data_IF_045691021064
#
_entry.id   IF_045691021064
#
_cell.length_a   1.000
_cell.length_b   1.000
_cell.length_c   1.000
_cell.angle_alpha   90.00
_cell.angle_beta   90.00
_cell.angle_gamma   90.00
#
_symmetry.space_group_name_H-M   'P 1'
#
loop_
_entity.id
_entity.type
_entity.pdbx_description
1 polymer ?
#
# COMPACT_ATOMS: atom_id res chain seq x y z
N UNK A 1 -4.93 -21.86 -1.61
CA UNK A 1 -3.88 -21.05 -0.59
C UNK A 1 -3.85 -19.61 -1.29
N UNK A 2 -3.61 -18.98 -0.04
CA UNK A 2 -3.18 -17.32 0.05
C UNK A 2 -1.66 -17.19 -0.17
N UNK A 3 -1.52 -16.18 -0.90
CA UNK A 3 -0.06 -16.29 -0.72
C UNK A 3 -0.06 -14.05 -0.50
N UNK A 4 0.88 -13.46 -0.20
CA UNK A 4 0.84 -12.12 0.02
C UNK A 4 2.17 -11.16 -0.25
N UNK A 5 2.36 -10.73 -1.17
CA UNK A 5 3.76 -10.03 -1.52
C UNK A 5 3.57 -8.72 -1.28
N UNK A 6 4.58 -8.45 -0.45
CA UNK A 6 4.77 -6.92 0.25
C UNK A 6 5.59 -6.29 -0.64
N UNK A 7 5.55 -5.09 -0.96
CA UNK A 7 6.39 -4.20 -2.29
C UNK A 7 5.74 -2.91 -1.98
N UNK A 8 7.25 -2.21 -2.26
CA UNK A 8 6.84 -0.57 -2.43
C UNK A 8 6.32 -0.28 -3.91
N UNK A 9 6.02 -1.46 -4.89
CA UNK A 9 5.28 -1.16 -5.78
C UNK A 9 6.51 -0.17 -7.22
N UNK A 10 7.57 -0.08 -7.02
CA UNK A 10 8.83 0.29 -7.67
C UNK A 10 8.91 -0.34 -8.99
N UNK A 11 8.56 -1.94 -8.90
CA UNK A 11 8.91 -2.59 -9.83
C UNK A 11 7.82 -3.33 -10.38
N UNK A 12 8.20 -3.92 -11.93
CA UNK A 12 7.17 -4.55 -12.69
C UNK A 12 7.45 -6.06 -12.38
N UNK A 13 6.43 -7.20 -11.93
CA UNK A 13 6.38 -8.20 -12.21
C UNK A 13 6.64 -9.03 -13.11
N UNK A 14 7.82 -9.68 -13.96
CA UNK A 14 8.26 -10.72 -14.21
C UNK A 14 7.22 -11.14 -15.04
N UNK A 15 6.93 -11.49 -16.65
CA UNK A 15 6.21 -12.05 -17.61
C UNK A 15 5.83 -12.83 -17.43
N UNK A 16 6.91 -13.86 -17.14
CA UNK A 16 6.96 -15.59 -16.64
C UNK A 16 6.88 -16.08 -15.70
N UNK A 17 6.27 -14.94 -14.47
CA UNK A 17 6.20 -15.09 -13.02
C UNK A 17 4.52 -14.94 -13.24
N UNK A 18 3.90 -14.26 -14.11
CA UNK A 18 2.46 -13.45 -14.05
C UNK A 18 2.09 -15.27 -14.54
N UNK A 19 3.05 -15.82 -16.08
CA UNK A 19 2.46 -16.73 -16.70
C UNK A 19 2.49 -18.18 -16.15
N UNK A 20 3.18 -18.38 -15.01
CA UNK A 20 3.14 -19.28 -13.91
C UNK A 20 2.11 -19.50 -12.76
N UNK A 21 1.52 -18.30 -12.41
CA UNK A 21 0.62 -17.55 -11.61
C UNK A 21 -0.58 -18.01 -12.43
N UNK A 22 -0.74 -17.51 -13.47
CA UNK A 22 -1.91 -18.05 -14.04
C UNK A 22 -2.34 -19.09 -14.65
N UNK A 23 -1.56 -19.92 -14.37
CA UNK A 23 -1.46 -21.44 -15.27
C UNK A 23 -1.31 -22.79 -14.11
N UNK A 24 0.10 -22.45 -13.38
CA UNK A 24 0.21 -23.67 -12.60
C UNK A 24 -0.25 -23.38 -11.15
N UNK A 25 0.17 -21.86 -10.91
CA UNK A 25 -0.26 -21.52 -9.80
C UNK A 25 -1.79 -20.97 -9.65
N UNK A 26 -2.37 -21.14 -10.42
CA UNK A 26 -4.17 -20.27 -10.73
C UNK A 26 -4.86 -20.79 -9.68
N UNK A 27 -5.11 -21.74 -8.71
CA UNK A 27 -5.41 -22.28 -7.10
C UNK A 27 -4.77 -21.28 -6.16
N UNK A 28 -4.23 -20.80 -6.34
CA UNK A 28 -3.32 -19.76 -5.54
C UNK A 28 -3.86 -17.93 -5.54
N UNK A 29 -4.66 -17.80 -4.38
CA UNK A 29 -4.89 -16.43 -4.49
C UNK A 29 -4.01 -15.48 -3.62
N UNK A 30 -3.76 -14.39 -4.90
CA UNK A 30 -2.66 -13.74 -4.70
C UNK A 30 -3.05 -12.57 -4.15
N UNK A 31 -2.23 -11.75 -3.04
CA UNK A 31 -2.44 -9.98 -2.52
C UNK A 31 -1.36 -9.55 -2.61
N UNK A 32 -1.45 -8.70 -3.31
CA UNK A 32 -0.27 -7.90 -3.65
C UNK A 32 -0.60 -6.78 -2.38
N UNK A 33 0.02 -6.08 -1.44
CA UNK A 33 0.28 -5.35 -0.35
C UNK A 33 1.19 -4.27 -0.99
N UNK A 34 0.96 -3.13 -1.21
CA UNK A 34 1.74 -2.31 -1.95
C UNK A 34 1.70 -1.02 -1.11
N UNK A 35 3.01 -0.26 -0.91
CA UNK A 35 3.15 0.75 0.12
C UNK A 35 4.24 1.96 -0.47
N UNK A 36 3.44 2.17 -1.46
CA UNK A 36 4.48 3.62 -2.61
C UNK A 36 4.60 4.65 -1.09
N UNK A 37 6.36 4.68 -1.51
CA UNK A 37 6.51 6.00 -0.81
C UNK A 37 6.27 7.35 -1.27
N UNK A 38 5.52 8.05 -0.04
CA UNK A 38 5.05 9.46 -0.42
C UNK A 38 6.69 10.42 0.07
N UNK A 39 5.80 12.18 -0.28
CA UNK A 39 7.16 13.37 -0.11
C UNK A 39 7.61 13.24 0.95
N UNK A 40 6.80 12.74 1.70
CA UNK A 40 7.28 12.88 3.91
C UNK A 40 8.47 11.47 4.18
N UNK A 41 8.52 10.62 2.98
CA UNK A 41 9.84 9.52 3.07
C UNK A 41 11.04 10.00 2.54
N UNK A 42 11.27 11.60 2.13
CA UNK A 42 12.45 11.70 1.22
C UNK A 42 12.31 11.15 -0.22
N UNK A 43 11.81 10.35 -0.55
CA UNK A 43 11.95 9.92 -2.21
C UNK A 43 10.97 10.30 -3.34
N UNK A 44 11.40 10.34 -4.14
CA UNK A 44 11.41 11.44 -5.58
C UNK A 44 10.23 10.44 -5.76
N UNK A 45 8.84 11.53 -5.61
CA UNK A 45 7.74 10.80 -6.26
C UNK A 45 7.67 9.78 -7.89
N UNK A 46 8.96 10.47 -8.88
CA UNK A 46 8.58 9.46 -10.07
C UNK A 46 9.58 7.84 -9.85
N UNK A 47 10.73 8.06 -8.71
CA UNK A 47 10.71 6.47 -8.25
C UNK A 47 9.30 5.40 -7.65
N UNK A 48 8.80 6.57 -7.13
CA UNK A 48 7.42 5.45 -6.15
C UNK A 48 5.98 5.72 -6.93
N UNK A 49 5.59 6.96 -7.52
CA UNK A 49 4.58 6.88 -8.44
C UNK A 49 5.37 6.00 -10.14
N UNK A 50 4.69 5.11 -9.80
CA UNK A 50 5.14 4.00 -11.34
C UNK A 50 3.92 3.11 -11.76
N UNK A 51 2.80 3.87 -12.55
CA UNK A 51 1.35 2.82 -13.11
C UNK A 51 1.75 1.75 -13.29
N UNK A 52 2.78 1.16 -14.08
CA UNK A 52 2.56 0.32 -15.04
C UNK A 52 3.47 -1.00 -14.10
N UNK A 53 4.37 -0.67 -12.81
CA UNK A 53 4.75 -1.86 -11.98
C UNK A 53 3.27 -2.13 -11.20
N UNK A 54 2.30 -1.82 -10.67
CA UNK A 54 1.21 -2.16 -10.64
C UNK A 54 0.06 -2.51 -11.76
N UNK A 55 -0.29 -2.35 -12.79
CA UNK A 55 -0.95 -2.88 -13.89
C UNK A 55 -0.11 -4.07 -14.59
N UNK A 56 1.33 -4.47 -14.23
CA UNK A 56 1.78 -5.99 -14.49
C UNK A 56 1.60 -6.78 -13.15
N UNK A 57 0.76 -6.01 -11.73
CA UNK A 57 0.33 -7.08 -10.94
C UNK A 57 -1.01 -7.40 -11.18
N UNK A 58 -1.89 -6.52 -12.08
CA UNK A 58 -3.25 -6.55 -12.79
C UNK A 58 -3.06 -7.71 -13.59
N UNK A 59 -2.17 -7.90 -14.50
CA UNK A 59 -2.48 -9.24 -14.87
C UNK A 59 -2.37 -10.78 -14.06
N UNK A 60 -2.31 -10.74 -13.22
CA UNK A 60 -2.80 -11.70 -12.48
C UNK A 60 -3.90 -11.99 -11.98
N UNK A 61 -4.68 -12.93 -12.53
CA UNK A 61 -5.97 -13.04 -12.85
C UNK A 61 -6.75 -13.60 -11.10
N UNK A 62 -6.76 -14.26 -10.20
CA UNK A 62 -6.87 -14.77 -9.26
C UNK A 62 -6.41 -13.82 -8.24
N UNK A 63 -5.98 -12.59 -8.16
CA UNK A 63 -5.39 -11.56 -7.15
C UNK A 63 -6.43 -10.08 -6.63
N UNK A 64 -5.76 -9.65 -5.36
CA UNK A 64 -6.31 -8.61 -4.66
C UNK A 64 -4.94 -7.93 -4.71
N UNK A 65 -5.59 -6.42 -4.90
CA UNK A 65 -4.54 -5.31 -4.94
C UNK A 65 -4.88 -4.16 -4.12
N UNK A 66 -4.21 -3.92 -2.99
CA UNK A 66 -4.40 -3.11 -1.95
C UNK A 66 -3.09 -1.92 -1.82
N UNK A 67 -2.96 -0.60 -2.04
CA UNK A 67 -2.11 0.34 -1.68
C UNK A 67 -2.67 0.64 -0.18
N UNK A 68 -1.25 0.96 0.64
CA UNK A 68 -0.94 1.13 2.09
C UNK A 68 0.05 2.66 1.81
N UNK A 69 -0.91 3.45 2.67
CA UNK A 69 0.51 4.86 2.74
C UNK A 69 0.25 5.18 3.75
N UNK A 70 1.35 5.61 4.76
CA UNK A 70 1.81 6.21 5.36
C UNK A 70 1.70 7.89 5.25
N UNK A 71 0.88 8.07 7.01
CA UNK A 71 0.51 9.44 6.22
C UNK A 71 0.06 10.10 7.62
N UNK A 72 0.91 11.52 7.67
CA UNK A 72 0.45 12.23 9.29
C UNK A 72 -0.71 13.43 8.95
N UNK A 73 -0.92 14.07 8.42
CA UNK A 73 -1.45 14.75 7.91
C UNK A 73 -2.33 15.36 6.29
N UNK A 74 -2.55 16.15 5.86
CA UNK A 74 -3.94 16.56 5.20
C UNK A 74 -2.70 16.91 3.84
N UNK A 75 -1.39 17.39 3.83
CA UNK A 75 -0.42 17.31 2.91
C UNK A 75 0.17 16.15 2.58
N UNK A 76 0.15 15.23 3.13
CA UNK A 76 0.46 13.56 2.93
C UNK A 76 -0.95 12.88 2.61
N UNK A 77 -2.38 13.63 2.63
CA UNK A 77 -3.29 12.97 1.75
C UNK A 77 -3.37 13.44 0.52
N UNK A 78 -3.13 14.78 0.49
CA UNK A 78 -2.85 15.19 -1.54
C UNK A 78 -2.00 14.31 -1.64
N UNK A 79 -0.88 13.92 -1.53
CA UNK A 79 0.14 13.00 -2.36
C UNK A 79 -0.67 11.67 -2.53
N UNK A 80 -1.76 11.02 -1.20
CA UNK A 80 -2.56 9.65 -1.65
C UNK A 80 -3.37 10.35 -2.75
N UNK A 81 -4.03 11.10 -2.65
CA UNK A 81 -5.14 11.64 -3.45
C UNK A 81 -4.02 11.69 -5.30
N UNK A 82 -3.31 12.25 -5.14
CA UNK A 82 -2.67 12.26 -6.37
C UNK A 82 -1.98 10.79 -7.07
N UNK A 83 -1.70 9.87 -6.27
CA UNK A 83 -0.73 8.39 -6.16
C UNK A 83 -2.28 7.92 -7.14
N UNK A 84 -3.64 7.83 -6.35
CA UNK A 84 -4.59 7.09 -6.46
C UNK A 84 -5.27 7.83 -7.77
N UNK A 85 -5.21 9.02 -7.92
CA UNK A 85 -5.55 9.56 -9.48
C UNK A 85 -5.02 9.17 -10.71
N UNK A 86 -3.55 9.33 -10.21
CA UNK A 86 -2.71 9.00 -11.13
C UNK A 86 -2.69 7.39 -11.89
N UNK A 87 -2.73 6.51 -10.61
CA UNK A 87 -3.50 4.94 -11.29
C UNK A 87 -5.08 4.96 -11.80
N UNK A 88 -5.58 5.65 -11.27
CA UNK A 88 -7.19 5.50 -11.67
C UNK A 88 -6.92 5.71 -13.27
N UNK A 89 -5.98 6.72 -13.75
CA UNK A 89 -6.19 7.27 -15.21
C UNK A 89 -5.16 6.61 -15.84
N UNK A 90 -4.51 5.84 -15.75
CA UNK A 90 -3.65 4.69 -16.18
C UNK A 90 -4.54 3.48 -16.38
N UNK A 91 -5.93 2.97 -15.74
CA UNK A 91 -6.31 2.14 -15.56
C UNK A 91 -5.32 0.86 -14.80
N UNK A 92 -5.49 1.36 -13.85
CA UNK A 92 -4.93 0.19 -12.62
C UNK A 92 -6.02 0.05 -11.79
N UNK A 93 -6.16 -1.26 -11.64
CA UNK A 93 -7.40 -1.62 -10.72
C UNK A 93 -6.70 -1.46 -9.23
N UNK A 94 -7.16 -1.05 -8.36
CA UNK A 94 -7.06 -1.18 -6.75
C UNK A 94 -7.94 -1.41 -5.98
N UNK A 95 -7.85 -2.72 -5.40
CA UNK A 95 -9.29 -2.80 -4.96
C UNK A 95 -9.21 -2.01 -3.44
N UNK A 96 -8.63 -1.71 -2.79
CA UNK A 96 -8.32 -1.08 -1.55
C UNK A 96 -7.13 0.28 -1.38
N UNK A 97 -7.62 1.14 -0.41
CA UNK A 97 -6.38 2.12 0.15
C UNK A 97 -6.84 2.23 1.19
N UNK A 98 -5.56 2.02 2.33
CA UNK A 98 -5.26 1.81 3.26
C UNK A 98 -4.46 3.09 3.81
N UNK A 99 -4.89 3.83 4.88
CA UNK A 99 -4.27 5.00 5.60
C UNK A 99 -3.43 4.18 6.69
N UNK A 100 -1.92 4.36 6.67
CA UNK A 100 -1.74 3.80 8.35
C UNK A 100 -0.81 5.50 8.83
N UNK A 101 -0.74 5.32 10.00
CA UNK A 101 -0.45 6.37 11.02
C UNK A 101 1.21 6.25 11.10
N UNK A 102 1.92 7.17 10.87
CA UNK A 102 3.06 7.47 10.61
C UNK A 102 3.36 7.47 12.44
N UNK A 103 4.39 6.95 12.17
CA UNK A 103 4.99 6.62 13.97
C UNK A 103 6.06 5.55 14.38
N UNK A 104 7.12 5.18 14.57
CA UNK A 104 7.97 4.20 14.76
C UNK A 104 8.08 3.79 16.46
N UNK A 105 7.42 4.91 17.42
CA UNK A 105 6.64 4.33 18.76
C UNK A 105 5.88 4.31 18.99
N UNK A 106 4.57 4.16 19.85
CA UNK A 106 3.80 4.14 20.04
C UNK A 106 3.58 5.07 20.98
N UNK A 107 3.89 6.43 21.35
CA UNK A 107 4.07 7.75 21.41
C UNK A 107 4.06 8.63 20.22
N UNK A 108 4.52 8.26 19.13
CA UNK A 108 4.92 9.00 18.07
C UNK A 108 3.04 8.41 17.32
N UNK A 109 2.82 7.61 17.46
CA UNK A 109 1.73 6.82 16.73
C UNK A 109 0.29 7.45 17.45
N UNK A 110 0.21 7.75 18.74
CA UNK A 110 -0.32 8.08 19.35
C UNK A 110 -0.84 9.46 18.96
N UNK A 111 -0.63 10.12 18.44
CA UNK A 111 0.03 11.31 17.82
C UNK A 111 -0.83 11.44 16.84
N UNK A 112 -0.78 10.73 15.88
CA UNK A 112 -1.36 10.74 14.78
C UNK A 112 -2.59 9.60 14.42
N UNK A 113 -2.76 8.86 15.32
CA UNK A 113 -3.26 7.78 15.25
C UNK A 113 -5.02 8.68 15.22
N UNK A 114 -5.55 9.14 15.66
CA UNK A 114 -6.64 9.86 16.14
C UNK A 114 -6.98 10.70 14.59
N UNK A 115 -6.01 11.42 14.11
CA UNK A 115 -6.02 12.47 13.23
C UNK A 115 -5.86 11.16 11.81
N UNK A 116 -5.21 10.43 11.91
CA UNK A 116 -5.73 9.60 10.46
C UNK A 116 -6.73 9.28 10.14
N UNK A 117 -7.03 8.27 11.54
CA UNK A 117 -8.57 8.01 11.76
C UNK A 117 -10.11 8.81 11.09
N UNK A 118 -9.72 9.77 11.63
CA UNK A 118 -10.69 11.03 11.29
C UNK A 118 -10.49 11.10 9.67
N UNK A 119 -9.36 11.44 9.31
CA UNK A 119 -9.50 11.39 7.41
C UNK A 119 -10.15 10.26 6.95
N UNK A 120 -9.48 9.12 6.94
CA UNK A 120 -10.46 8.19 6.76
C UNK A 120 -11.80 8.03 6.96
N UNK A 121 -12.40 8.26 7.77
CA UNK A 121 -13.76 8.64 7.87
C UNK A 121 -14.41 9.74 7.17
N UNK A 122 -13.79 10.74 6.62
CA UNK A 122 -14.00 11.49 5.80
C UNK A 122 -13.92 11.26 4.58
N UNK A 123 -12.93 10.45 4.04
CA UNK A 123 -12.42 10.36 2.83
C UNK A 123 -12.96 8.87 2.24
N UNK A 124 -13.76 7.90 3.11
CA UNK A 124 -13.92 6.59 2.50
C UNK A 124 -12.90 5.69 2.88
N UNK A 125 -11.28 6.20 2.23
CA UNK A 125 -10.15 5.03 2.77
C UNK A 125 -10.25 4.69 4.17
N UNK A 126 -9.67 3.02 3.95
CA UNK A 126 -9.95 2.43 5.02
C UNK A 126 -8.46 2.90 6.05
N UNK A 127 -8.88 2.18 7.74
CA UNK A 127 -7.71 2.88 8.30
C UNK A 127 -7.10 1.34 8.77
N UNK A 128 -5.36 1.52 8.69
CA UNK A 128 -4.62 0.09 9.15
C UNK A 128 -3.56 0.67 10.32
N UNK A 129 -4.27 0.19 11.38
CA UNK A 129 -3.08 0.44 12.90
C UNK A 129 -1.74 0.14 12.78
N UNK A 130 -0.91 0.37 13.25
CA UNK A 130 0.18 -0.55 13.45
C UNK A 130 0.36 -1.89 14.93
N UNK A 131 -0.12 -2.23 14.40
CA UNK A 131 -0.88 -3.27 15.33
C UNK A 131 0.50 -3.84 16.35
N UNK A 132 1.61 -4.29 15.99
CA UNK A 132 3.16 -4.78 16.47
C UNK A 132 3.69 -3.55 17.31
N UNK A 133 3.49 -2.08 16.88
CA UNK A 133 4.22 -1.31 17.91
C UNK A 133 3.24 -0.81 19.07
N UNK A 134 1.83 -1.28 18.33
CA UNK A 134 1.09 -1.11 20.30
C UNK A 134 0.82 -2.29 20.48
N UNK A 135 1.45 -3.38 20.05
CA UNK A 135 1.70 -4.73 21.14
C UNK A 135 2.83 -4.37 22.00
N UNK A 136 3.90 -4.27 21.38
CA UNK A 136 5.41 -4.82 21.10
C UNK A 136 6.29 -3.65 21.44
N UNK A 137 5.85 -2.17 20.89
CA UNK A 137 6.67 -0.81 20.42
C UNK A 137 7.61 -1.37 19.49
N UNK A 138 8.95 -1.01 19.36
CA UNK A 138 9.58 -1.57 18.18
C UNK A 138 10.69 -2.38 18.28
N UNK A 139 10.27 -3.59 19.39
CA UNK A 139 10.94 -4.56 19.69
C UNK A 139 11.72 -5.41 18.18
N UNK A 140 12.40 -5.49 17.76
CA UNK A 140 12.85 -5.96 16.64
C UNK A 140 12.26 -7.77 16.94
N UNK A 141 12.06 -8.42 15.68
CA UNK A 141 11.45 -9.85 15.40
C UNK A 141 9.91 -9.77 16.54
N UNK A 142 9.19 -8.81 16.43
CA UNK A 142 7.91 -9.23 16.38
C UNK A 142 6.62 -8.67 15.61
#
# INVERSE_FOLDING_TARGET
>A
KNVTFETNGSKSVDDVFIEWLNNEGKDLHVTWSTSPKLSISAELTKNALIPECLLSMNKVKNSFLYNKFVIRDEICLQDVDMFVSAYKKADVKIDSVFLMPEGATLEQQTLTEKHVAKICMNTGYKFSPRLHINLFGNAWGT
#
